data_IF_101803066363
#
_entry.id   IF_101803066363
#
_cell.length_a   1.000
_cell.length_b   1.000
_cell.length_c   1.000
_cell.angle_alpha   90.00
_cell.angle_beta   90.00
_cell.angle_gamma   90.00
#
_symmetry.space_group_name_H-M   'P 1'
#
loop_
_entity.id
_entity.type
_entity.pdbx_description
1 polymer ?
#
# COMPACT_ATOMS: atom_id res chain seq x y z
N UNK A 1 -0.34 -0.63 32.70
CA UNK A 1 0.49 -1.09 31.37
C UNK A 1 -0.08 -0.24 30.33
N UNK A 2 -0.29 0.85 30.49
CA UNK A 2 -1.19 1.83 29.22
C UNK A 2 -0.12 2.63 27.97
N UNK A 3 1.05 2.61 28.48
CA UNK A 3 1.96 3.69 28.01
C UNK A 3 2.71 3.04 26.30
N UNK A 4 2.42 1.59 26.57
CA UNK A 4 3.45 1.24 25.26
C UNK A 4 2.43 1.01 24.22
N UNK A 5 1.01 0.87 24.01
CA UNK A 5 0.19 1.06 22.87
C UNK A 5 0.21 2.26 22.69
N UNK A 6 0.19 3.55 23.07
CA UNK A 6 0.19 5.17 22.65
C UNK A 6 1.26 5.43 21.75
N UNK A 7 2.36 5.22 22.38
CA UNK A 7 3.55 4.87 21.34
C UNK A 7 3.78 4.48 20.26
N UNK A 8 3.64 3.25 19.99
CA UNK A 8 3.27 2.37 18.87
C UNK A 8 2.44 2.86 18.05
N UNK A 9 1.22 3.12 18.58
CA UNK A 9 0.57 4.41 17.74
C UNK A 9 1.04 5.41 17.05
N UNK A 10 1.96 6.41 17.77
CA UNK A 10 2.54 7.69 17.03
C UNK A 10 3.31 7.17 16.39
N UNK A 11 4.16 6.01 16.21
CA UNK A 11 5.23 5.93 15.64
C UNK A 11 4.82 5.51 14.15
N UNK A 12 3.54 4.69 13.95
CA UNK A 12 2.52 4.59 13.16
C UNK A 12 2.39 5.31 12.37
N UNK A 13 1.74 6.48 12.85
CA UNK A 13 1.19 7.27 12.30
C UNK A 13 2.15 8.42 12.00
N UNK A 14 3.80 8.76 12.31
CA UNK A 14 4.71 9.35 12.14
C UNK A 14 5.14 8.36 10.79
N UNK A 15 5.00 7.31 10.45
CA UNK A 15 5.79 6.52 9.28
C UNK A 15 4.82 6.71 8.62
N UNK A 16 3.49 6.67 8.66
CA UNK A 16 2.74 7.21 7.57
C UNK A 16 2.52 8.02 6.91
N UNK A 17 2.64 9.64 7.76
CA UNK A 17 2.58 11.03 7.62
C UNK A 17 4.36 11.27 6.45
N UNK A 18 5.22 10.28 7.26
CA UNK A 18 6.47 10.37 6.16
C UNK A 18 5.93 9.77 4.91
N UNK A 19 5.30 8.78 4.51
CA UNK A 19 4.72 8.11 3.47
C UNK A 19 3.80 8.93 2.58
N UNK A 20 2.73 9.87 3.25
CA UNK A 20 1.98 10.76 2.44
C UNK A 20 3.05 11.85 1.89
N UNK A 21 4.20 12.58 2.71
CA UNK A 21 5.30 13.00 2.19
C UNK A 21 5.76 12.26 1.00
N UNK A 22 5.87 11.41 0.90
CA UNK A 22 6.82 11.00 -0.23
C UNK A 22 8.25 10.33 0.14
N UNK A 23 8.36 9.92 1.67
CA UNK A 23 9.55 9.53 2.13
C UNK A 23 9.91 8.48 1.55
N UNK A 24 10.85 7.89 0.29
CA UNK A 24 11.71 6.78 0.27
C UNK A 24 11.83 5.33 0.97
N UNK A 25 12.34 6.32 1.92
CA UNK A 25 13.09 5.17 3.60
C UNK A 25 11.38 4.62 4.09
N UNK A 26 10.57 5.19 4.07
CA UNK A 26 9.20 5.11 5.15
C UNK A 26 8.33 4.38 4.01
N UNK A 27 8.17 4.68 2.92
CA UNK A 27 7.47 3.78 1.49
C UNK A 27 8.22 2.22 1.81
N UNK A 28 9.52 1.85 1.81
CA UNK A 28 10.69 0.86 1.61
C UNK A 28 10.64 0.23 3.14
N UNK A 29 10.30 0.85 4.57
CA UNK A 29 9.62 0.50 5.53
C UNK A 29 8.05 -0.20 5.86
N UNK A 30 7.40 0.73 5.15
CA UNK A 30 6.19 0.67 5.17
C UNK A 30 5.62 -0.53 4.56
N UNK A 31 6.43 -0.79 3.29
CA UNK A 31 6.25 -1.76 2.58
C UNK A 31 6.68 -3.19 2.84
N UNK A 32 7.67 -3.23 3.77
CA UNK A 32 8.64 -4.03 4.29
C UNK A 32 8.11 -4.61 5.59
N UNK A 33 7.24 -3.72 6.26
CA UNK A 33 6.52 -3.90 7.49
C UNK A 33 6.13 -5.55 7.56
N UNK A 34 5.68 -6.04 9.09
CA UNK A 34 4.68 -7.20 9.24
C UNK A 34 3.57 -6.31 10.00
N UNK A 35 3.21 -4.69 10.28
CA UNK A 35 2.08 -4.21 10.08
C UNK A 35 0.98 -3.76 9.39
N UNK A 36 -0.59 -4.76 8.65
CA UNK A 36 -0.75 -4.23 7.64
C UNK A 36 -1.24 -3.14 7.26
N UNK A 37 -1.68 -2.26 8.26
CA UNK A 37 -1.76 -0.76 7.95
C UNK A 37 -0.70 0.42 6.84
N UNK A 38 0.33 -0.37 7.34
CA UNK A 38 1.79 0.32 7.04
C UNK A 38 1.93 -0.16 5.66
N UNK A 39 2.08 -1.49 5.46
CA UNK A 39 2.02 -2.00 3.87
C UNK A 39 0.91 -1.59 2.75
N UNK A 40 -0.52 -1.49 3.24
CA UNK A 40 -1.33 -0.92 2.71
C UNK A 40 -1.14 0.51 2.15
N UNK A 41 -0.71 1.75 3.11
CA UNK A 41 -0.22 3.20 3.08
C UNK A 41 1.37 2.86 2.25
N UNK A 42 1.64 1.70 2.04
CA UNK A 42 3.00 1.99 1.42
C UNK A 42 2.35 2.04 -0.01
N UNK A 43 1.78 1.06 0.12
CA UNK A 43 0.96 0.86 -1.54
C UNK A 43 0.30 1.93 -2.06
N UNK A 44 -0.19 2.66 -1.72
CA UNK A 44 -1.28 3.87 -1.93
C UNK A 44 -0.25 5.16 -2.37
N UNK A 45 0.06 5.15 -1.37
CA UNK A 45 1.16 6.41 -1.31
C UNK A 45 2.31 6.11 -2.48
N UNK A 46 3.33 4.98 -2.64
CA UNK A 46 4.54 4.99 -3.47
C UNK A 46 3.46 4.48 -4.57
N UNK A 47 2.52 4.08 -4.84
CA UNK A 47 1.87 4.33 -6.18
C UNK A 47 1.07 6.03 -6.56
N UNK A 48 0.76 6.24 -6.26
CA UNK A 48 0.29 7.74 -6.31
C UNK A 48 1.82 8.91 -6.58
N UNK A 49 2.81 8.48 -6.39
CA UNK A 49 3.97 9.40 -6.61
C UNK A 49 5.00 8.38 -7.51
N UNK A 50 4.27 7.33 -8.44
CA UNK A 50 4.61 6.60 -9.47
C UNK A 50 5.88 5.97 -8.54
N UNK A 51 6.21 5.76 -7.37
CA UNK A 51 7.25 4.73 -6.72
C UNK A 51 7.74 3.63 -7.54
N UNK A 52 8.77 3.35 -8.74
CA UNK A 52 8.81 2.20 -9.46
C UNK A 52 10.25 1.61 -8.88
N UNK A 53 10.45 1.54 -7.92
CA UNK A 53 11.79 0.60 -7.65
C UNK A 53 11.51 -0.80 -7.59
N UNK A 54 12.45 -1.59 -8.12
CA UNK A 54 12.57 -2.81 -8.29
C UNK A 54 11.60 -4.07 -7.09
N UNK A 55 12.80 -3.56 -5.82
CA UNK A 55 12.52 -4.43 -4.75
C UNK A 55 10.75 -3.85 -3.77
N UNK A 56 10.27 -2.83 -4.16
CA UNK A 56 8.94 -2.65 -4.11
C UNK A 56 8.24 -3.18 -4.90
N UNK A 57 8.19 -3.09 -6.01
CA UNK A 57 7.42 -3.91 -6.90
C UNK A 57 7.31 -5.31 -6.72
N UNK A 58 8.33 -5.91 -6.61
CA UNK A 58 8.55 -7.54 -6.06
C UNK A 58 8.08 -7.78 -4.81
N UNK A 59 8.03 -7.07 -3.83
CA UNK A 59 7.39 -7.10 -2.49
C UNK A 59 5.71 -6.74 -2.90
N UNK A 60 5.14 -6.19 -3.49
CA UNK A 60 3.77 -6.42 -4.12
C UNK A 60 3.25 -7.31 -4.77
N UNK A 61 4.14 -8.03 -5.57
CA UNK A 61 3.69 -9.07 -6.46
C UNK A 61 4.06 -10.11 -5.27
N UNK A 62 5.01 -10.68 -5.01
CA UNK A 62 5.63 -11.81 -3.82
C UNK A 62 4.32 -11.46 -2.98
N UNK A 63 4.03 -10.57 -2.12
CA UNK A 63 3.62 -10.92 -1.07
C UNK A 63 1.86 -10.52 -0.55
N UNK A 64 1.67 -9.62 -1.64
CA UNK A 64 0.12 -8.59 -1.54
C UNK A 64 -1.08 -9.14 -2.26
N UNK A 65 -0.72 -9.44 -3.46
CA UNK A 65 -1.46 -10.20 -4.58
C UNK A 65 -2.43 -10.91 -4.20
N UNK A 66 -2.32 -12.09 -2.79
CA UNK A 66 -2.70 -13.24 -2.83
C UNK A 66 -2.88 -12.97 -1.07
N UNK A 67 -2.97 -11.84 -0.85
CA UNK A 67 -3.77 -11.44 0.56
C UNK A 67 -5.20 -11.23 0.64
N UNK A 68 -5.36 -11.73 2.03
CA UNK A 68 -6.58 -11.92 2.50
C UNK A 68 -6.92 -10.72 3.08
N UNK A 69 -6.34 -9.45 3.93
CA UNK A 69 -6.30 -8.91 5.03
C UNK A 69 -7.04 -8.05 4.78
N UNK A 70 -8.27 -7.60 5.28
CA UNK A 70 -9.59 -6.56 4.51
C UNK A 70 -8.83 -5.56 5.33
N UNK A 71 -9.17 -4.40 4.80
CA UNK A 71 -9.32 -2.83 4.92
C UNK A 71 -10.55 -2.17 4.35
N UNK A 72 -11.62 -1.98 5.14
CA UNK A 72 -12.88 -0.97 5.02
C UNK A 72 -13.63 -2.04 3.98
N UNK A 73 -13.13 -3.23 4.31
CA UNK A 73 -13.94 -4.38 3.28
C UNK A 73 -13.55 -4.33 2.47
N UNK A 74 -12.05 -4.30 1.83
CA UNK A 74 -11.55 -4.40 0.39
C UNK A 74 -10.48 -4.94 1.18
N UNK A 75 -10.47 -6.34 0.02
CA UNK A 75 -8.80 -7.01 0.33
C UNK A 75 -7.42 -6.11 0.05
N UNK A 76 -6.71 -6.33 0.85
CA UNK A 76 -4.88 -5.48 0.19
C UNK A 76 -4.91 -6.17 -1.08
N UNK A 77 -5.28 -7.01 -1.96
CA UNK A 77 -4.63 -7.67 -3.18
C UNK A 77 -5.29 -6.61 -4.10
N UNK A 78 -6.20 -6.05 -3.75
CA UNK A 78 -7.23 -5.48 -4.57
C UNK A 78 -6.38 -3.65 -4.99
N UNK A 79 -6.09 -3.65 -4.00
CA UNK A 79 -4.96 -2.31 -3.65
C UNK A 79 -3.43 -2.75 -4.79
N UNK A 80 -2.74 -3.62 -4.27
CA UNK A 80 -1.63 -4.67 -4.59
C UNK A 80 -1.97 -4.77 -6.39
N UNK A 81 -2.83 -4.87 -7.05
CA UNK A 81 -3.67 -5.21 -8.36
C UNK A 81 -3.59 -3.92 -8.63
N UNK A 82 -4.04 -3.49 -8.53
CA UNK A 82 -4.64 -1.70 -9.08
C UNK A 82 -3.28 -1.15 -9.01
N UNK A 83 -2.12 -1.17 -7.46
CA UNK A 83 -0.74 -0.63 -8.17
C UNK A 83 -0.06 -1.12 -9.07
N UNK A 84 0.24 -2.04 -9.29
CA UNK A 84 0.59 -2.87 -10.34
C UNK A 84 0.36 -2.51 -11.81
N UNK A 85 -0.93 -2.41 -11.96
CA UNK A 85 -1.47 -1.35 -13.17
C UNK A 85 -1.01 0.06 -13.15
N UNK A 86 -1.18 0.65 -12.10
CA UNK A 86 -1.18 2.37 -12.54
C UNK A 86 0.76 2.54 -11.91
N UNK A 87 1.20 1.61 -11.80
CA UNK A 87 2.80 1.73 -12.46
C UNK A 87 3.11 1.32 -13.35
N UNK A 88 2.27 0.42 -14.29
CA UNK A 88 2.66 0.24 -15.74
C UNK A 88 3.43 -0.90 -15.37
N UNK A 89 3.29 -1.88 -14.32
CA UNK A 89 3.77 -2.62 -14.28
C UNK A 89 3.03 -4.35 -14.53
N UNK A 90 1.87 -4.10 -14.23
CA UNK A 90 0.95 -4.99 -14.90
C UNK A 90 -0.14 -4.82 -15.31
N UNK A 91 -0.62 -4.88 -16.35
CA UNK A 91 -2.02 -4.48 -17.00
C UNK A 91 -2.83 -5.03 -15.98
N UNK A 92 -4.08 -4.78 -15.41
CA UNK A 92 -5.20 -5.58 -15.04
C UNK A 92 -5.99 -5.48 -16.14
N UNK A 93 -6.65 -6.75 -16.78
CA UNK A 93 -7.51 -6.83 -17.30
C UNK A 93 -8.95 -7.61 -17.21
N UNK A 94 -8.72 -8.05 -15.79
CA UNK A 94 -10.72 -8.34 -15.17
C UNK A 94 -11.55 -7.45 -14.97
N UNK A 95 -12.55 -8.44 -14.40
CA UNK A 95 -13.98 -7.16 -14.19
C UNK A 95 -14.41 -6.59 -12.67
N UNK A 96 -13.76 -7.05 -11.81
CA UNK A 96 -13.70 -7.02 -10.15
C UNK A 96 -14.07 -5.55 -10.49
N UNK A 97 -14.88 -4.77 -9.71
CA UNK A 97 -15.49 -3.48 -9.66
C UNK A 97 -14.64 -2.65 -8.91
N UNK A 98 -13.97 -3.54 -7.51
CA UNK A 98 -13.90 -2.37 -6.24
C UNK A 98 -12.25 -2.72 -7.22
N UNK A 99 -11.52 -3.22 -7.88
CA UNK A 99 -10.05 -3.24 -8.78
C UNK A 99 -9.74 -1.77 -9.68
N UNK A 100 -11.19 -2.25 -10.40
CA UNK A 100 -11.41 -0.91 -11.50
C UNK A 100 -11.58 0.03 -11.21
N UNK A 101 -12.31 0.51 -9.63
CA UNK A 101 -12.17 2.12 -9.01
C UNK A 101 -11.33 2.30 -8.69
N UNK A 102 -10.67 1.59 -7.79
CA UNK A 102 -8.66 1.90 -7.03
C UNK A 102 -8.72 2.41 -8.09
N UNK A 103 -7.98 1.77 -9.56
CA UNK A 103 -7.13 2.31 -10.59
C UNK A 103 -7.89 3.36 -11.39
N UNK A 104 -9.65 3.94 -11.49
CA UNK A 104 -10.19 5.08 -11.69
C UNK A 104 -9.57 6.05 -11.36
N UNK A 105 -9.99 5.51 -9.39
CA UNK A 105 -9.52 6.62 -8.66
C UNK A 105 -8.12 7.33 -8.80
N UNK A 106 -7.18 6.63 -9.25
CA UNK A 106 -5.48 6.67 -9.12
C UNK A 106 -5.30 6.87 -7.46
N UNK A 107 -6.04 6.23 -6.58
CA UNK A 107 -5.89 6.08 -5.27
C UNK A 107 -6.40 7.82 -4.28
N UNK A 108 -6.54 8.56 -5.18
CA UNK A 108 -7.30 10.38 -4.66
C UNK A 108 -8.64 10.11 -4.59
N UNK A 109 -8.56 9.54 -3.18
CA UNK A 109 -9.98 9.11 -2.29
C UNK A 109 -9.86 9.86 -1.33
#
# INVERSE_FOLDING_TARGET
MIKNSNNMNLEIQKLIDQMVDNNVSALMEGINSNIPILNLNAIIFGTRYKFNNDDFINTIKERFVDSNIKFFGTELKCFAIASLHLLNVQKYVGTDRTILRLIESNFYF
#
